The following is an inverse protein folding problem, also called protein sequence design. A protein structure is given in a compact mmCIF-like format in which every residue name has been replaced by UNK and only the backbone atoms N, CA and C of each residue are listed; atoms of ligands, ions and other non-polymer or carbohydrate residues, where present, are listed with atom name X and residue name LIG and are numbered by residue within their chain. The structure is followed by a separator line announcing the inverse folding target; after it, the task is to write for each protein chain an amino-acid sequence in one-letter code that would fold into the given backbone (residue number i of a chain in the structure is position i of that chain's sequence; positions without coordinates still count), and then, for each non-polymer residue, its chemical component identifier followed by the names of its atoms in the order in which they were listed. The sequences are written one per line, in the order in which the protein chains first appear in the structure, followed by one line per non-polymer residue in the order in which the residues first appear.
data_IF_103066612981
#
_entry.id   IF_103066612981
#
_cell.length_a   1.000
_cell.length_b   1.000
_cell.length_c   1.000
_cell.angle_alpha   90.00
_cell.angle_beta   90.00
_cell.angle_gamma   90.00
#
_symmetry.space_group_name_H-M   'P 1'
#
loop_
_entity.id
_entity.type
_entity.pdbx_description
1 polymer ?
#
# COMPACT_ATOMS: atom_id res chain seq x y z
N UNK A 1 44.85 -12.96 -16.43
CA UNK A 1 44.55 -12.27 -15.08
C UNK A 1 43.54 -11.34 -15.03
N UNK A 2 44.60 -10.36 -15.30
CA UNK A 2 43.54 -8.62 -15.75
C UNK A 2 42.16 -9.62 -16.28
N UNK A 3 42.64 -9.41 -17.88
CA UNK A 3 40.95 -9.35 -18.75
C UNK A 3 39.76 -9.79 -18.35
N UNK A 4 40.61 -11.05 -17.48
CA UNK A 4 39.34 -11.63 -16.84
C UNK A 4 38.99 -10.97 -15.52
N UNK A 5 39.61 -10.49 -14.81
CA UNK A 5 39.35 -9.48 -13.68
C UNK A 5 38.29 -8.56 -14.20
N UNK A 6 38.29 -7.72 -14.96
CA UNK A 6 37.74 -6.73 -15.68
C UNK A 6 36.47 -7.00 -16.12
N UNK A 7 36.40 -8.55 -16.74
CA UNK A 7 35.04 -8.94 -17.01
C UNK A 7 34.23 -9.03 -16.11
N UNK A 8 34.74 -9.69 -14.91
CA UNK A 8 34.22 -10.02 -13.60
C UNK A 8 33.70 -8.82 -12.94
N UNK A 9 34.99 -7.86 -12.72
CA UNK A 9 33.90 -6.99 -12.24
C UNK A 9 32.77 -6.13 -13.18
N UNK A 10 33.00 -5.84 -14.29
CA UNK A 10 31.97 -5.35 -15.57
C UNK A 10 30.50 -6.20 -14.96
N UNK A 11 30.95 -7.81 -14.69
CA UNK A 11 29.63 -8.17 -14.39
C UNK A 11 28.72 -8.06 -13.20
N UNK A 12 30.31 -8.05 -12.09
CA UNK A 12 29.41 -7.62 -10.75
C UNK A 12 28.84 -6.02 -11.01
N UNK A 13 29.06 -5.39 -11.63
CA UNK A 13 28.49 -4.04 -10.86
C UNK A 13 27.50 -3.66 -12.05
N UNK A 14 27.29 -4.29 -12.89
CA UNK A 14 25.94 -4.76 -13.66
C UNK A 14 24.87 -5.12 -12.79
N UNK A 15 25.10 -6.37 -12.00
CA UNK A 15 24.23 -6.94 -11.25
C UNK A 15 23.72 -6.15 -10.35
N UNK A 16 25.08 -5.47 -9.26
CA UNK A 16 24.48 -4.38 -8.59
C UNK A 16 23.65 -3.61 -8.93
N UNK A 17 23.97 -3.11 -9.91
CA UNK A 17 23.44 -1.74 -10.61
C UNK A 17 22.01 -2.49 -10.72
N UNK A 18 21.54 -3.50 -11.46
CA UNK A 18 20.31 -3.82 -11.57
C UNK A 18 19.63 -4.12 -10.00
N UNK A 19 20.40 -4.71 -9.52
CA UNK A 19 19.82 -4.84 -8.01
C UNK A 19 19.15 -3.13 -7.33
N UNK A 20 20.05 -2.31 -7.32
CA UNK A 20 20.01 -1.03 -6.96
C UNK A 20 18.68 -0.31 -7.32
N UNK A 21 18.75 -0.62 -8.49
CA UNK A 21 17.47 -0.23 -9.30
C UNK A 21 15.92 -1.00 -9.32
N UNK A 22 15.60 -2.04 -8.26
CA UNK A 22 14.99 -2.96 -8.32
C UNK A 22 14.54 -3.50 -9.61
N UNK A 23 15.55 -3.82 -10.27
CA UNK A 23 14.99 -4.58 -11.86
C UNK A 23 15.31 -6.24 -12.03
N UNK A 24 14.52 -6.62 -12.35
CA UNK A 24 14.98 -8.21 -12.06
C UNK A 24 16.01 -8.45 -13.50
N UNK A 25 17.19 -9.37 -12.58
CA UNK A 25 17.70 -9.45 -13.64
C UNK A 25 18.13 -10.30 -14.62
N UNK A 26 17.12 -11.23 -14.06
CA UNK A 26 16.50 -12.27 -15.53
C UNK A 26 15.36 -11.76 -16.26
N UNK A 27 15.39 -12.44 -17.45
CA UNK A 27 13.69 -12.15 -18.57
C UNK A 27 13.37 -13.61 -18.41
N UNK A 28 12.34 -13.68 -19.48
CA UNK A 28 11.61 -14.68 -19.77
C UNK A 28 12.60 -15.80 -20.73
N UNK A 29 13.16 -15.23 -21.37
CA UNK A 29 14.29 -15.64 -21.72
C UNK A 29 16.02 -14.91 -21.80
N UNK A 30 17.02 -15.57 -21.95
CA UNK A 30 18.14 -14.64 -22.12
C UNK A 30 18.49 -13.86 -22.82
N UNK A 31 17.72 -13.46 -23.74
CA UNK A 31 17.65 -12.89 -24.82
C UNK A 31 17.21 -11.02 -24.33
N UNK A 32 16.08 -11.48 -23.93
CA UNK A 32 15.29 -10.93 -22.85
C UNK A 32 15.23 -10.32 -21.56
N UNK A 33 16.89 -10.94 -21.04
CA UNK A 33 16.93 -10.07 -19.72
C UNK A 33 17.83 -9.12 -19.31
N UNK A 34 17.62 -8.49 -18.64
CA UNK A 34 17.80 -7.09 -18.44
C UNK A 34 19.30 -7.14 -18.15
N UNK A 35 19.93 -8.14 -17.24
CA UNK A 35 21.34 -8.34 -17.66
C UNK A 35 22.30 -8.53 -18.31
N UNK A 36 21.75 -9.53 -19.13
CA UNK A 36 22.24 -9.81 -21.04
C UNK A 36 22.25 -8.59 -21.71
N UNK A 37 21.43 -7.83 -21.39
CA UNK A 37 20.95 -6.90 -22.25
C UNK A 37 21.72 -5.45 -22.13
N UNK A 38 22.13 -5.57 -20.71
CA UNK A 38 22.80 -4.65 -20.24
C UNK A 38 24.70 -4.72 -20.18
N UNK A 39 24.76 -6.22 -20.08
CA UNK A 39 26.23 -6.82 -20.83
C UNK A 39 26.67 -6.06 -22.15
N UNK A 40 25.91 -6.65 -22.71
CA UNK A 40 25.77 -6.62 -24.01
C UNK A 40 25.99 -4.90 -24.54
N UNK A 41 25.27 -3.96 -23.89
CA UNK A 41 25.56 -2.56 -23.98
C UNK A 41 27.03 -2.08 -23.58
N UNK A 42 27.51 -2.66 -22.64
CA UNK A 42 29.00 -2.49 -21.81
C UNK A 42 29.87 -2.92 -22.71
N UNK A 43 29.76 -4.21 -23.19
CA UNK A 43 31.08 -5.16 -24.51
C UNK A 43 30.97 -4.18 -25.78
N UNK A 44 30.18 -2.84 -25.73
CA UNK A 44 30.61 -1.84 -26.49
C UNK A 44 31.67 -1.16 -26.35
N UNK A 45 32.29 -0.74 -24.73
CA UNK A 45 33.32 -0.12 -24.53
C UNK A 45 34.30 -0.97 -23.54
N UNK A 46 33.83 -2.24 -23.43
CA UNK A 46 34.51 -2.74 -22.42
C UNK A 46 35.19 -4.29 -23.06
N UNK A 47 35.98 -4.26 -24.01
CA UNK A 47 37.07 -4.95 -25.25
C UNK A 47 36.83 -6.37 -24.38
N UNK A 48 37.61 -6.43 -22.67
CA UNK A 48 37.62 -7.90 -22.24
C UNK A 48 36.27 -8.66 -22.40
N UNK A 49 35.53 -7.71 -21.44
CA UNK A 49 33.86 -7.99 -21.29
C UNK A 49 33.43 -9.02 -22.77
N UNK A 50 33.49 -8.21 -23.16
CA UNK A 50 33.38 -8.39 -24.98
C UNK A 50 33.75 -9.98 -25.64
N UNK A 51 35.38 -10.11 -25.25
CA UNK A 51 35.85 -11.29 -25.73
C UNK A 51 35.28 -12.26 -24.53
N UNK A 52 34.80 -11.96 -23.02
CA UNK A 52 34.27 -13.01 -22.32
C UNK A 52 33.30 -13.70 -22.51
N UNK A 53 31.78 -12.41 -22.45
CA UNK A 53 30.60 -12.76 -23.29
C UNK A 53 30.93 -14.23 -24.31
N UNK A 54 31.78 -14.04 -25.44
CA UNK A 54 31.65 -14.47 -26.55
C UNK A 54 32.54 -15.98 -26.34
N UNK A 55 33.01 -16.00 -25.17
CA UNK A 55 33.70 -17.47 -24.76
C UNK A 55 32.22 -19.09 -24.61
N UNK A 56 32.07 -19.73 -25.06
CA UNK A 56 31.06 -20.98 -24.93
C UNK A 56 31.12 -21.78 -23.66
N UNK A 57 32.20 -21.76 -23.17
CA UNK A 57 33.02 -22.61 -21.78
C UNK A 57 33.11 -21.06 -20.46
N UNK A 58 32.90 -21.56 -18.94
CA UNK A 58 32.87 -20.71 -18.04
C UNK A 58 32.76 -19.03 -17.57
N UNK A 59 31.22 -18.93 -18.30
CA UNK A 59 30.66 -18.18 -18.40
C UNK A 59 29.97 -18.03 -16.98
N UNK A 60 30.53 -16.24 -16.32
CA UNK A 60 30.25 -15.83 -14.75
C UNK A 60 28.39 -15.55 -15.35
N UNK A 61 27.99 -16.18 -15.95
CA UNK A 61 26.20 -16.06 -15.89
C UNK A 61 25.68 -17.10 -15.80
N UNK A 62 25.57 -18.45 -15.58
CA UNK A 62 25.08 -19.26 -14.89
C UNK A 62 24.31 -18.56 -13.74
N UNK A 63 22.81 -19.43 -13.57
CA UNK A 63 22.10 -19.56 -12.59
C UNK A 63 22.27 -18.76 -11.31
N UNK A 64 22.95 -20.15 -10.67
CA UNK A 64 24.21 -20.36 -9.62
C UNK A 64 25.02 -19.37 -9.42
N UNK A 65 25.93 -18.70 -10.12
CA UNK A 65 26.61 -17.93 -10.36
C UNK A 65 26.32 -16.50 -9.73
N UNK A 66 25.05 -16.23 -10.62
CA UNK A 66 24.67 -14.89 -10.29
C UNK A 66 23.73 -14.99 -9.35
N UNK A 67 23.27 -16.03 -8.76
CA UNK A 67 22.58 -15.84 -7.33
C UNK A 67 23.70 -15.73 -6.10
N UNK A 68 24.59 -16.19 -6.27
CA UNK A 68 25.95 -16.01 -5.30
C UNK A 68 26.59 -14.75 -5.42
N UNK A 69 26.80 -14.64 -5.98
CA UNK A 69 26.72 -12.94 -6.72
C UNK A 69 26.17 -12.22 -5.66
N UNK A 70 24.40 -12.44 -5.87
CA UNK A 70 23.78 -11.36 -5.35
C UNK A 70 23.60 -11.27 -3.91
N UNK A 71 23.71 -12.79 -3.23
CA UNK A 71 23.91 -13.12 -2.07
C UNK A 71 24.83 -12.91 -1.34
N UNK A 72 26.12 -12.94 -1.66
CA UNK A 72 27.49 -12.34 -1.51
C UNK A 72 26.53 -10.49 -1.09
N UNK A 73 26.66 -10.05 -2.14
CA UNK A 73 26.25 -8.06 -2.14
C UNK A 73 25.26 -7.91 -1.06
N UNK A 74 24.22 -9.31 -0.88
CA UNK A 74 23.09 -9.09 0.03
C UNK A 74 23.78 -9.10 1.36
N UNK A 75 24.76 -10.20 1.60
CA UNK A 75 25.07 -10.30 2.85
C UNK A 75 26.17 -9.35 3.43
N UNK A 76 26.88 -8.48 2.65
CA UNK A 76 27.62 -7.45 2.66
C UNK A 76 27.06 -6.41 3.33
N UNK A 77 25.98 -5.86 2.80
CA UNK A 77 24.68 -5.38 2.90
C UNK A 77 24.35 -4.88 4.41
N UNK A 78 23.73 -6.60 5.29
CA UNK A 78 23.57 -7.08 5.76
C UNK A 78 24.52 -6.98 6.94
N UNK A 79 25.47 -7.52 6.83
CA UNK A 79 26.73 -7.24 7.57
C UNK A 79 26.53 -5.57 8.38
N UNK A 80 26.94 -4.90 7.30
CA UNK A 80 27.23 -3.28 7.19
C UNK A 80 26.08 -2.80 8.26
N UNK A 81 24.31 -3.06 8.12
CA UNK A 81 23.46 -3.03 8.69
C UNK A 81 23.32 -3.54 10.12
N UNK A 82 24.03 -5.02 10.25
CA UNK A 82 23.81 -5.31 11.52
C UNK A 82 25.40 -4.38 12.68
N UNK A 83 25.76 -4.15 11.54
CA UNK A 83 27.42 -3.41 12.80
C UNK A 83 26.50 -1.97 13.11
N UNK A 84 25.77 -1.11 12.68
CA UNK A 84 25.13 0.33 12.60
C UNK A 84 23.63 -0.26 13.70
N UNK A 85 23.74 -1.21 13.88
CA UNK A 85 21.99 -2.21 14.93
C UNK A 85 23.01 -2.34 15.71
N UNK A 86 23.97 -2.85 15.87
CA UNK A 86 24.85 -3.41 17.26
C UNK A 86 24.92 -2.35 18.32
N UNK A 87 24.44 -1.16 18.17
CA UNK A 87 24.12 -0.35 19.01
C UNK A 87 23.60 -0.83 20.75
N UNK A 88 23.91 0.11 21.76
CA UNK A 88 23.41 -0.56 23.49
C UNK A 88 21.82 -0.90 22.77
N UNK A 89 20.48 -0.43 22.04
CA UNK A 89 19.07 -1.03 22.66
C UNK A 89 18.91 -0.80 20.86
N UNK A 90 17.98 -1.35 20.83
CA UNK A 90 17.16 -1.60 19.81
C UNK A 90 15.76 -1.80 19.89
N UNK A 91 14.62 -1.11 18.90
CA UNK A 91 13.52 -1.86 18.97
C UNK A 91 13.10 -2.79 17.89
N UNK A 92 12.20 -3.96 17.57
CA UNK A 92 12.04 -4.63 16.68
C UNK A 92 10.57 -4.12 15.95
N UNK A 93 10.52 -3.99 14.46
CA UNK A 93 9.36 -3.97 13.78
C UNK A 93 8.99 -5.29 12.67
N UNK A 94 7.85 -5.74 13.23
CA UNK A 94 7.29 -7.14 12.38
C UNK A 94 5.89 -6.91 11.62
N UNK A 95 5.81 -7.19 10.03
CA UNK A 95 4.83 -7.32 9.55
C UNK A 95 4.59 -8.25 8.50
N UNK A 96 3.22 -8.66 8.71
CA UNK A 96 3.42 -10.61 7.99
C UNK A 96 2.55 -9.83 6.80
N UNK A 97 2.95 -10.60 5.64
CA UNK A 97 2.92 -10.51 3.99
C UNK A 97 2.89 -11.78 3.21
N UNK A 98 2.46 -11.81 2.45
CA UNK A 98 2.37 -12.95 1.56
C UNK A 98 3.12 -12.36 0.10
N UNK A 99 3.86 -13.49 -0.41
CA UNK A 99 4.68 -13.12 -1.55
C UNK A 99 3.49 -13.24 -3.06
N UNK A 100 3.70 -13.44 -4.12
CA UNK A 100 3.57 -13.88 -5.00
C UNK A 100 3.21 -15.15 -5.42
N UNK A 101 3.61 -15.72 -4.52
CA UNK A 101 3.38 -17.49 -4.26
C UNK A 101 2.29 -18.17 -3.62
N UNK A 102 1.77 -16.87 -2.94
CA UNK A 102 1.50 -17.05 -1.74
C UNK A 102 1.81 -17.65 -0.49
N UNK A 103 3.32 -17.18 -0.16
CA UNK A 103 4.27 -18.02 0.96
C UNK A 103 3.85 -16.88 1.78
N UNK A 104 3.53 -17.34 2.89
CA UNK A 104 3.73 -16.60 4.39
C UNK A 104 5.09 -16.04 4.46
N UNK A 105 5.22 -14.78 4.66
CA UNK A 105 6.60 -13.91 4.89
C UNK A 105 6.13 -13.25 6.01
N UNK A 106 7.56 -12.77 6.82
CA UNK A 106 7.54 -11.76 7.95
C UNK A 106 8.54 -11.08 7.63
N UNK A 107 8.31 -9.54 7.72
CA UNK A 107 9.28 -8.68 7.08
C UNK A 107 9.69 -8.40 8.41
N UNK A 108 11.40 -7.76 9.01
CA UNK A 108 11.82 -7.69 10.03
C UNK A 108 12.32 -6.37 10.01
N UNK A 109 12.43 -5.43 10.38
CA UNK A 109 13.07 -4.28 10.69
C UNK A 109 13.63 -3.77 12.66
N UNK A 110 14.83 -3.16 12.46
CA UNK A 110 15.14 -3.15 13.51
C UNK A 110 15.22 -1.37 13.78
N UNK A 111 14.41 -1.16 14.93
CA UNK A 111 14.71 0.71 14.65
C UNK A 111 15.69 1.33 16.32
N UNK A 112 16.57 2.11 15.54
CA UNK A 112 17.33 2.08 16.84
C UNK A 112 17.34 3.60 16.82
N UNK A 113 18.37 3.92 18.11
CA UNK A 113 18.49 5.95 17.66
C UNK A 113 20.46 6.33 17.58
N UNK A 114 20.69 6.39 16.47
CA UNK A 114 21.72 7.14 16.14
C UNK A 114 22.54 7.64 17.25
N UNK A 115 23.90 7.88 16.77
CA UNK A 115 24.84 8.80 17.32
C UNK A 115 24.26 10.03 17.56
N UNK A 116 23.53 10.73 16.25
CA UNK A 116 22.95 12.17 16.29
C UNK A 116 21.76 12.49 16.95
N UNK A 117 21.55 11.59 17.42
CA UNK A 117 20.04 10.74 18.43
C UNK A 117 18.84 11.27 17.21
N UNK A 118 18.95 10.42 16.42
CA UNK A 118 17.90 10.65 15.06
C UNK A 118 17.44 8.66 15.26
N UNK A 119 16.15 8.96 15.23
CA UNK A 119 15.65 7.44 14.62
C UNK A 119 16.03 7.16 13.10
N UNK A 120 16.47 5.64 13.54
CA UNK A 120 16.88 5.16 11.73
C UNK A 120 16.02 3.39 11.99
N UNK A 121 15.82 3.20 10.82
CA UNK A 121 14.84 2.06 10.45
C UNK A 121 15.73 1.27 9.78
N UNK A 122 16.02 -0.06 10.27
CA UNK A 122 16.75 -0.82 9.14
C UNK A 122 16.24 -2.17 8.99
N UNK A 123 15.90 -2.32 7.53
CA UNK A 123 15.34 -3.70 7.08
C UNK A 123 16.06 -4.79 6.83
N UNK A 124 16.15 -5.64 7.52
CA UNK A 124 16.94 -6.97 7.53
C UNK A 124 16.98 -8.57 6.41
N UNK A 125 15.11 -7.95 6.52
CA UNK A 125 14.46 -9.30 5.66
C UNK A 125 13.40 -9.20 5.30
N UNK A 126 12.97 -10.51 4.57
CA UNK A 126 11.71 -11.05 4.55
C UNK A 126 11.83 -12.43 5.04
N UNK A 127 11.63 -13.50 5.77
CA UNK A 127 11.48 -14.72 6.23
C UNK A 127 10.41 -15.32 6.03
N UNK A 128 10.45 -16.70 5.64
CA UNK A 128 9.34 -17.50 5.20
C UNK A 128 9.17 -17.90 6.41
N UNK A 129 7.70 -18.47 6.54
CA UNK A 129 7.26 -19.17 7.58
C UNK A 129 6.08 -20.08 6.83
N UNK A 130 5.78 -21.05 7.57
CA UNK A 130 4.77 -21.96 7.56
C UNK A 130 3.51 -21.87 8.13
N UNK A 131 3.68 -20.91 9.32
CA UNK A 131 2.37 -20.75 9.99
C UNK A 131 2.74 -19.23 11.18
N UNK A 132 1.80 -18.60 11.01
CA UNK A 132 1.61 -16.89 11.56
C UNK A 132 1.26 -16.94 13.12
N UNK A 133 1.40 -18.14 13.99
CA UNK A 133 1.06 -18.56 15.36
C UNK A 133 2.37 -17.91 16.03
N UNK A 134 1.90 -17.31 17.02
CA UNK A 134 2.65 -16.31 18.51
C UNK A 134 3.72 -16.87 18.42
N UNK A 135 3.55 -18.28 18.58
CA UNK A 135 4.81 -19.33 18.80
C UNK A 135 5.68 -19.26 17.88
N UNK A 136 5.45 -19.77 16.54
CA UNK A 136 6.26 -19.47 15.59
C UNK A 136 6.67 -18.41 15.21
N UNK A 137 6.16 -17.19 15.25
CA UNK A 137 6.78 -15.96 15.07
C UNK A 137 7.78 -15.50 16.19
N UNK A 138 7.44 -16.14 17.40
CA UNK A 138 8.21 -15.95 18.14
C UNK A 138 9.82 -16.72 18.15
N UNK A 139 9.54 -17.78 17.88
CA UNK A 139 10.50 -18.61 17.34
C UNK A 139 11.77 -17.71 16.06
N UNK A 140 11.02 -17.51 15.11
CA UNK A 140 11.38 -16.85 13.79
C UNK A 140 12.27 -15.37 14.35
N UNK A 141 11.53 -14.80 15.65
CA UNK A 141 12.33 -13.72 16.21
C UNK A 141 13.44 -13.81 16.22
N UNK A 142 13.77 -15.01 17.08
CA UNK A 142 14.93 -15.54 18.39
C UNK A 142 16.11 -16.26 16.98
N UNK A 143 15.70 -16.51 16.22
CA UNK A 143 16.54 -17.35 14.97
C UNK A 143 17.43 -16.05 14.54
N UNK A 144 16.48 -15.18 13.92
CA UNK A 144 17.08 -13.76 13.40
C UNK A 144 17.69 -12.88 14.32
N UNK A 145 17.80 -12.77 15.82
CA UNK A 145 18.42 -12.40 16.81
C UNK A 145 19.47 -13.32 16.80
N UNK A 146 19.59 -14.51 17.22
CA UNK A 146 20.94 -15.26 17.12
C UNK A 146 21.83 -15.48 15.59
N UNK A 147 20.88 -15.10 14.42
CA UNK A 147 21.80 -15.06 13.31
C UNK A 147 22.61 -13.56 13.64
N UNK A 148 22.39 -12.86 13.69
CA UNK A 148 22.28 -11.28 13.80
C UNK A 148 23.40 -10.81 15.55
N UNK A 149 23.85 -11.80 15.93
CA UNK A 149 24.04 -12.04 17.30
C UNK A 149 23.21 -10.58 18.15
N UNK A 150 22.13 -10.27 18.19
CA UNK A 150 21.32 -9.29 18.51
C UNK A 150 21.11 -9.66 20.14
N UNK A 151 20.96 -9.63 21.26
CA UNK A 151 20.63 -10.22 22.28
C UNK A 151 18.98 -9.45 22.92
N UNK A 152 18.32 -10.00 22.53
CA UNK A 152 16.91 -9.92 23.43
C UNK A 152 16.86 -8.85 24.46
N UNK A 153 18.08 -8.97 25.09
CA UNK A 153 18.07 -8.19 26.82
C UNK A 153 17.71 -6.46 26.18
N UNK A 154 18.57 -5.99 25.01
CA UNK A 154 19.12 -5.04 24.26
C UNK A 154 17.60 -4.45 24.11
N UNK A 155 16.52 -5.18 23.85
CA UNK A 155 15.30 -4.69 22.75
C UNK A 155 14.64 -3.76 23.91
N UNK A 156 13.94 -2.76 23.40
CA UNK A 156 13.51 -1.66 24.78
C UNK A 156 11.84 -0.99 23.48
N UNK A 157 11.66 -1.92 22.51
CA UNK A 157 10.31 -1.69 21.83
C UNK A 157 10.19 -2.75 20.89
N UNK A 158 8.86 -2.60 20.48
CA UNK A 158 8.14 -4.11 19.78
C UNK A 158 7.24 -3.48 19.24
N UNK A 159 6.81 -3.18 17.63
CA UNK A 159 6.09 -2.75 16.92
C UNK A 159 5.61 -3.61 16.02
N UNK A 160 4.29 -3.96 15.94
CA UNK A 160 3.36 -5.12 15.05
C UNK A 160 1.80 -4.49 15.11
N UNK A 161 1.60 -5.84 14.05
CA UNK A 161 -0.72 -5.14 13.87
C UNK A 161 -0.69 -5.50 14.89
N UNK A 162 -2.33 -4.96 15.04
CA UNK A 162 -3.34 -5.65 15.78
C UNK A 162 -3.94 -6.95 15.69
N UNK A 163 -3.17 -7.75 14.97
CA UNK A 163 -3.62 -9.74 14.87
C UNK A 163 -3.51 -10.00 16.26
N UNK A 164 -4.18 -10.72 16.73
CA UNK A 164 -4.47 -11.81 18.20
C UNK A 164 -3.17 -12.12 17.79
N UNK A 165 -2.75 -13.06 17.11
CA UNK A 165 -0.97 -13.81 17.44
C UNK A 165 -0.07 -13.02 17.20
N UNK A 166 -0.55 -11.41 17.15
CA UNK A 166 1.22 -10.39 17.28
C UNK A 166 0.69 -9.62 18.73
N UNK A 167 -0.76 -8.78 18.76
CA UNK A 167 -1.22 -8.25 19.80
C UNK A 167 -1.52 -8.95 21.47
N UNK A 168 -1.74 -10.03 20.96
CA UNK A 168 -2.46 -10.71 22.34
C UNK A 168 -1.98 -10.48 23.52
N UNK A 169 -2.24 -10.08 24.45
CA UNK A 169 -1.59 -10.04 25.74
C UNK A 169 -1.48 -11.61 26.75
N UNK A 170 -1.66 -12.12 26.58
CA UNK A 170 -1.92 -13.57 27.16
C UNK A 170 -0.87 -14.65 26.44
N UNK A 171 -0.87 -14.61 25.17
CA UNK A 171 -0.52 -15.66 24.29
C UNK A 171 0.06 -15.05 23.00
N UNK A 172 0.13 -13.96 22.51
CA UNK A 172 0.59 -13.34 21.23
C UNK A 172 2.07 -13.12 21.31
N UNK A 173 2.69 -12.87 20.40
CA UNK A 173 4.03 -12.47 20.43
C UNK A 173 4.57 -11.66 21.31
N UNK A 174 3.36 -10.61 21.14
CA UNK A 174 4.09 -9.27 22.18
C UNK A 174 4.07 -9.69 23.92
N UNK A 175 3.00 -10.49 24.18
CA UNK A 175 3.20 -11.24 25.73
C UNK A 175 4.68 -12.25 25.75
N UNK A 176 4.86 -13.13 24.66
CA UNK A 176 6.13 -13.75 25.04
C UNK A 176 7.74 -12.83 24.94
N UNK A 177 7.29 -11.93 23.90
CA UNK A 177 8.80 -11.43 24.04
C UNK A 177 8.30 -10.59 25.40
N UNK A 178 7.59 -9.89 25.73
CA UNK A 178 7.71 -9.45 27.06
C UNK A 178 7.64 -9.99 28.71
N UNK A 179 7.77 -11.20 27.98
CA UNK A 179 7.81 -12.54 29.57
C UNK A 179 9.85 -12.51 29.12
N UNK A 180 10.25 -12.38 28.19
CA UNK A 180 11.72 -12.34 28.30
C UNK A 180 12.31 -11.20 28.56
N UNK A 181 11.83 -10.34 27.91
CA UNK A 181 12.17 -8.63 28.14
C UNK A 181 11.33 -7.64 28.55
N UNK A 182 10.70 -7.58 29.64
CA UNK A 182 9.82 -6.62 30.65
C UNK A 182 9.62 -5.48 29.80
N UNK A 183 11.10 -4.84 29.27
CA UNK A 183 11.45 -3.19 28.64
C UNK A 183 10.68 -3.07 27.39
N UNK A 184 10.87 -4.03 26.88
CA UNK A 184 10.73 -4.30 25.29
C UNK A 184 8.86 -3.59 24.92
N UNK A 185 8.60 -2.48 25.40
CA UNK A 185 6.81 -1.89 25.37
C UNK A 185 6.48 -2.34 24.28
N UNK A 186 5.42 -3.02 23.89
CA UNK A 186 4.60 -3.24 22.75
C UNK A 186 3.91 -1.84 22.25
N UNK A 187 3.95 -1.32 20.99
CA UNK A 187 3.36 -0.29 20.40
C UNK A 187 2.36 -0.82 19.10
N UNK A 188 0.87 -1.06 18.99
CA UNK A 188 0.57 -1.25 18.13
C UNK A 188 0.62 0.22 16.45
N UNK A 189 1.18 -0.52 15.91
CA UNK A 189 0.85 0.06 14.71
C UNK A 189 0.05 1.36 14.69
N UNK A 190 0.40 2.59 14.02
CA UNK A 190 -0.40 3.65 14.27
C UNK A 190 -1.16 3.69 13.07
N UNK A 191 -0.29 3.12 12.24
CA UNK A 191 -0.96 3.28 9.98
C UNK A 191 -1.92 2.19 10.41
N UNK A 192 -1.41 1.27 10.96
CA UNK A 192 -2.65 -0.10 10.88
C UNK A 192 -4.09 0.20 11.78
N UNK A 193 -3.69 0.90 13.10
CA UNK A 193 -4.75 1.62 13.99
C UNK A 193 -5.34 2.87 12.92
N UNK A 194 -5.26 3.73 12.26
CA UNK A 194 -5.82 4.43 11.15
C UNK A 194 -6.28 3.88 10.41
N UNK A 195 -5.98 3.17 9.91
CA UNK A 195 -6.70 2.53 8.65
C UNK A 195 -7.67 0.97 9.28
N UNK A 196 -7.64 0.37 10.07
CA UNK A 196 -8.83 -0.02 11.36
C UNK A 196 -10.27 1.02 11.62
N UNK A 197 -9.88 2.24 12.20
CA UNK A 197 -10.82 3.22 12.59
C UNK A 197 -11.48 3.50 10.98
N UNK A 198 -10.78 4.04 9.88
CA UNK A 198 -11.42 4.52 8.44
C UNK A 198 -12.03 3.00 8.12
N UNK A 199 -11.90 1.83 8.02
CA UNK A 199 -12.26 1.24 7.83
C UNK A 199 -13.90 0.51 8.25
N UNK A 200 -14.04 0.71 9.45
CA UNK A 200 -15.24 0.38 10.43
C UNK A 200 -15.94 1.40 10.19
N UNK A 201 -15.41 3.36 10.11
CA UNK A 201 -16.33 4.16 9.66
C UNK A 201 -16.92 3.82 8.26
N UNK A 202 -16.42 3.92 7.37
CA UNK A 202 -16.89 3.45 5.75
C UNK A 202 -17.60 2.22 5.76
N UNK A 203 -17.11 0.96 6.42
CA UNK A 203 -18.48 -0.14 6.60
C UNK A 203 -19.49 0.16 7.15
N UNK A 204 -20.03 1.12 8.35
CA UNK A 204 -20.78 1.32 9.00
C UNK A 204 -21.54 2.71 8.73
N UNK A 205 -21.66 3.11 7.37
CA UNK A 205 -22.16 4.29 6.61
C UNK A 205 -22.59 3.46 5.52
N UNK A 206 -24.09 3.14 5.62
CA UNK A 206 -24.55 2.37 4.19
C UNK A 206 -24.21 2.69 2.93
N UNK A 207 -24.55 3.92 2.48
CA UNK A 207 -23.96 5.08 1.57
C UNK A 207 -22.76 4.86 0.90
N UNK A 208 -21.41 5.41 1.98
CA UNK A 208 -20.03 4.75 1.80
C UNK A 208 -19.76 3.30 1.02
N UNK A 209 -20.09 2.05 1.80
CA UNK A 209 -19.99 0.64 1.93
C UNK A 209 -20.98 0.28 0.55
N UNK A 210 -22.21 0.52 0.03
CA UNK A 210 -23.04 0.38 -0.84
C UNK A 210 -21.69 1.19 -2.45
N UNK A 211 -21.61 2.35 -1.84
CA UNK A 211 -20.85 3.07 -3.14
C UNK A 211 -19.29 2.47 -3.47
N UNK A 212 -18.66 2.19 -2.27
CA UNK A 212 -17.50 0.94 -2.13
C UNK A 212 -17.34 0.18 -3.40
N UNK A 213 -19.17 -0.70 -3.53
CA UNK A 213 -19.04 -1.82 -4.02
C UNK A 213 -19.38 -1.57 -5.32
N UNK A 214 -20.19 -0.45 -5.72
CA UNK A 214 -20.09 0.39 -6.97
C UNK A 214 -19.06 0.02 -7.85
N UNK A 215 -18.07 0.93 -7.31
CA UNK A 215 -16.52 1.63 -7.79
C UNK A 215 -16.27 0.88 -7.97
N UNK A 216 -15.92 -0.35 -6.81
CA UNK A 216 -14.87 -2.10 -7.47
C UNK A 216 -15.56 -2.42 -8.24
N UNK A 217 -16.55 -2.74 -8.84
CA UNK A 217 -17.52 -3.44 -10.01
C UNK A 217 -17.78 -2.84 -11.22
N UNK A 218 -17.39 -1.49 -11.12
CA UNK A 218 -17.56 -0.57 -12.62
C UNK A 218 -15.67 -0.67 -12.80
N UNK A 219 -14.63 -0.47 -12.08
CA UNK A 219 -13.57 -0.46 -11.64
C UNK A 219 -13.04 -2.14 -13.12
N UNK A 220 -13.62 -3.48 -12.26
CA UNK A 220 -12.98 -4.05 -12.34
C UNK A 220 -14.24 -4.73 -14.04
N UNK A 221 -14.82 -4.28 -14.12
CA UNK A 221 -15.97 -4.04 -15.32
C UNK A 221 -14.94 -3.52 -16.45
N UNK A 222 -14.30 -2.47 -16.62
CA UNK A 222 -13.31 -1.85 -17.44
C UNK A 222 -12.37 -2.36 -17.39
N UNK A 223 -11.49 -2.79 -16.25
CA UNK A 223 -10.00 -3.47 -16.38
C UNK A 223 -9.65 -5.03 -16.30
N UNK A 224 -10.81 -5.49 -16.25
CA UNK A 224 -10.79 -7.09 -16.75
C UNK A 224 -11.22 -7.82 -17.61
N UNK A 225 -11.30 -6.56 -18.78
CA UNK A 225 -10.99 -6.98 -20.20
C UNK A 225 -9.88 -5.73 -20.99
N UNK A 226 -9.12 -6.43 -21.67
CA UNK A 226 -8.12 -5.36 -22.33
C UNK A 226 -9.27 -4.52 -23.25
N UNK A 227 -9.65 -5.58 -24.16
CA UNK A 227 -10.51 -4.71 -25.39
C UNK A 227 -11.75 -3.43 -24.30
N UNK A 228 -12.48 -3.77 -23.45
CA UNK A 228 -12.91 -2.70 -22.52
C UNK A 228 -12.39 -1.92 -21.92
N UNK A 229 -10.96 -1.84 -21.69
CA UNK A 229 -10.15 -0.55 -21.36
C UNK A 229 -9.52 0.32 -22.26
N UNK A 230 -9.51 -0.78 -23.61
CA UNK A 230 -8.81 0.29 -24.94
C UNK A 230 -10.58 1.20 -25.27
N UNK A 231 -11.49 0.50 -25.26
CA UNK A 231 -13.05 1.29 -25.58
C UNK A 231 -12.84 2.21 -24.89
N UNK A 232 -12.58 2.14 -23.41
CA UNK A 232 -13.31 3.18 -22.29
C UNK A 232 -12.13 4.49 -22.35
N UNK A 233 -11.06 4.19 -22.95
CA UNK A 233 -10.10 5.42 -23.57
C UNK A 233 -10.30 5.76 -24.69
N UNK A 234 -11.11 5.50 -25.19
CA UNK A 234 -11.83 6.51 -26.95
C UNK A 234 -12.92 7.73 -25.91
N UNK A 235 -13.49 7.65 -24.81
CA UNK A 235 -14.10 8.38 -24.01
C UNK A 235 -13.25 9.08 -22.87
N UNK A 236 -11.97 8.82 -23.12
CA UNK A 236 -10.97 9.69 -22.04
C UNK A 236 -10.73 11.06 -22.84
N UNK A 237 -10.34 12.59 -22.23
CA UNK A 237 -9.94 13.23 -22.34
C UNK A 237 -8.22 12.81 -22.23
N UNK A 238 -7.35 13.36 -23.90
CA UNK A 238 -5.98 13.37 -23.16
C UNK A 238 -4.87 13.11 -22.20
N UNK A 239 -5.51 14.27 -21.29
CA UNK A 239 -4.97 14.65 -19.82
C UNK A 239 -5.49 13.80 -18.60
N UNK A 240 -6.49 12.45 -18.88
CA UNK A 240 -7.00 12.23 -17.96
C UNK A 240 -6.50 11.45 -17.42
N UNK A 241 -6.82 11.06 -15.73
CA UNK A 241 -5.81 9.61 -15.21
C UNK A 241 -6.29 8.71 -15.32
N UNK A 242 -5.52 7.78 -15.64
CA UNK A 242 -5.98 6.10 -16.14
C UNK A 242 -6.51 5.88 -14.33
N UNK A 243 -7.75 5.06 -14.46
CA UNK A 243 -8.53 4.21 -13.52
C UNK A 243 -7.68 3.37 -12.76
N UNK A 244 -7.25 4.35 -11.19
CA UNK A 244 -6.59 3.45 -10.78
C UNK A 244 -7.68 2.32 -9.92
N UNK A 245 -7.20 0.83 -9.76
CA UNK A 245 -7.89 -0.28 -8.72
C UNK A 245 -7.78 0.01 -7.27
N UNK A 246 -8.97 -0.42 -6.60
CA UNK A 246 -9.05 -0.19 -5.22
C UNK A 246 -8.14 -0.79 -4.72
N UNK A 247 -7.25 -0.04 -3.65
CA UNK A 247 -6.29 -1.75 -2.73
C UNK A 247 -7.81 -2.48 -1.65
N UNK A 248 -7.67 -3.77 -1.94
CA UNK A 248 -8.70 -4.42 -0.75
C UNK A 248 -8.12 -3.47 0.53
N UNK A 249 -7.33 -3.83 1.04
CA UNK A 249 -6.45 -4.48 2.15
C UNK A 249 -6.34 -3.17 3.15
N UNK A 250 -5.79 -1.92 2.14
CA UNK A 250 -5.28 -0.36 2.87
C UNK A 250 -6.61 1.03 2.37
N UNK A 251 -7.62 0.74 3.03
CA UNK A 251 -8.67 1.63 3.51
C UNK A 251 -7.72 3.40 3.11
N UNK A 252 -6.72 3.33 3.64
CA UNK A 252 -6.05 4.65 3.81
C UNK A 252 -5.83 4.82 2.45
N UNK A 253 -5.61 4.38 1.82
CA UNK A 253 -4.71 4.05 0.29
C UNK A 253 -5.60 4.06 -0.98
N UNK A 254 -7.11 5.72 -0.61
CA UNK A 254 -8.08 5.31 -1.40
C UNK A 254 -8.33 6.65 -2.62
N UNK A 255 -7.92 8.08 -1.96
CA UNK A 255 -7.90 9.29 -2.65
C UNK A 255 -7.10 9.34 -3.86
N UNK A 256 -6.49 8.41 -4.72
CA UNK A 256 -5.99 8.47 -5.96
C UNK A 256 -7.26 7.71 -6.62
N UNK A 257 -7.44 6.58 -5.98
CA UNK A 257 -8.48 5.74 -6.93
C UNK A 257 -9.64 6.71 -7.09
N UNK A 258 -10.60 7.24 -6.26
CA UNK A 258 -11.70 7.77 -6.44
C UNK A 258 -11.24 9.31 -7.02
N UNK A 259 -10.49 9.82 -6.81
CA UNK A 259 -9.35 10.85 -8.00
C UNK A 259 -9.87 10.36 -9.51
N UNK A 260 -9.24 9.42 -9.54
CA UNK A 260 -9.07 8.41 -11.41
C UNK A 260 -10.69 8.56 -11.80
N UNK A 261 -11.42 8.22 -10.46
CA UNK A 261 -13.26 8.01 -11.01
C UNK A 261 -13.67 9.57 -11.08
N UNK A 262 -13.53 10.49 -10.27
CA UNK A 262 -13.76 11.96 -10.29
C UNK A 262 -13.81 12.49 -11.46
N UNK A 263 -12.47 12.60 -12.03
CA UNK A 263 -12.05 13.02 -13.00
C UNK A 263 -12.32 12.57 -14.79
N UNK A 264 -12.98 11.49 -14.70
CA UNK A 264 -13.46 10.45 -15.63
C UNK A 264 -14.57 9.94 -15.71
N UNK A 265 -15.80 10.99 -14.50
CA UNK A 265 -16.67 11.16 -14.54
C UNK A 265 -17.92 10.65 -15.31
N UNK A 266 -17.62 12.14 -16.01
CA UNK A 266 -19.01 12.06 -17.58
C UNK A 266 -18.12 10.48 -18.66
N UNK A 267 -16.76 10.94 -18.62
CA UNK A 267 -16.67 9.33 -19.88
C UNK A 267 -16.93 8.11 -19.38
N UNK A 268 -17.25 7.97 -18.18
CA UNK A 268 -17.29 6.62 -17.14
C UNK A 268 -19.06 6.74 -17.99
N UNK A 269 -19.93 7.60 -17.50
CA UNK A 269 -21.28 7.54 -18.14
C UNK A 269 -21.44 7.36 -19.48
N UNK A 270 -20.47 8.35 -20.57
CA UNK A 270 -20.61 8.09 -21.95
C UNK A 270 -20.26 6.18 -22.17
N UNK A 271 -19.74 5.79 -21.61
CA UNK A 271 -18.64 4.43 -22.27
C UNK A 271 -19.28 3.67 -21.58
N UNK A 272 -20.55 3.66 -20.68
CA UNK A 272 -21.32 2.44 -20.11
C UNK A 272 -22.43 2.96 -20.60
N UNK A 273 -22.95 4.02 -20.81
CA UNK A 273 -24.52 4.04 -21.85
C UNK A 273 -23.96 3.24 -23.51
N UNK A 274 -22.56 3.82 -23.90
CA UNK A 274 -22.34 3.15 -25.05
C UNK A 274 -22.00 1.27 -25.29
N UNK A 275 -21.53 1.18 -24.05
CA UNK A 275 -21.41 -0.14 -23.82
C UNK A 275 -23.04 -0.95 -23.72
N UNK A 276 -23.89 -0.30 -22.83
CA UNK A 276 -25.11 -0.81 -22.84
C UNK A 276 -25.91 -0.99 -23.82
N UNK A 277 -25.77 0.05 -24.69
CA UNK A 277 -26.61 -0.37 -26.28
C UNK A 277 -26.47 -1.09 -26.98
N UNK A 278 -24.76 -1.59 -27.28
CA UNK A 278 -23.67 -2.59 -28.48
C UNK A 278 -23.17 -3.78 -27.91
N UNK A 279 -23.04 -3.89 -26.78
CA UNK A 279 -23.05 -5.14 -25.82
C UNK A 279 -24.15 -6.04 -25.54
N UNK A 280 -24.80 -6.92 -26.49
CA UNK A 280 -26.18 -7.56 -25.95
C UNK A 280 -26.01 -8.76 -24.67
N UNK A 281 -24.93 -8.86 -23.64
CA UNK A 281 -24.67 -10.11 -22.85
C UNK A 281 -24.75 -9.40 -21.67
N UNK A 282 -23.85 -9.90 -20.46
CA UNK A 282 -24.15 -10.14 -19.18
C UNK A 282 -23.26 -8.88 -19.05
N UNK A 283 -21.94 -8.58 -19.80
CA UNK A 283 -21.78 -7.36 -19.39
C UNK A 283 -22.26 -5.96 -19.72
N UNK A 284 -23.30 -6.19 -20.85
CA UNK A 284 -23.94 -4.69 -21.18
C UNK A 284 -24.96 -4.58 -19.84
N UNK A 285 -25.74 -5.52 -19.63
CA UNK A 285 -26.44 -5.74 -18.60
C UNK A 285 -25.88 -5.16 -17.26
N UNK A 286 -24.63 -5.34 -17.12
CA UNK A 286 -24.04 -4.64 -16.03
C UNK A 286 -23.54 -3.25 -16.28
N UNK A 287 -23.43 -2.97 -17.22
CA UNK A 287 -22.73 -1.59 -17.70
C UNK A 287 -24.13 -0.30 -18.02
N UNK A 288 -25.22 -1.00 -17.65
CA UNK A 288 -26.69 -0.14 -18.06
C UNK A 288 -27.19 0.03 -16.24
N UNK A 289 -26.62 -1.36 -15.80
CA UNK A 289 -27.36 -1.14 -13.97
C UNK A 289 -26.19 -0.09 -13.14
N UNK A 290 -25.23 -0.06 -13.54
CA UNK A 290 -23.93 0.69 -13.00
C UNK A 290 -24.12 2.09 -13.61
N UNK A 291 -24.25 2.60 -14.96
CA UNK A 291 -25.19 3.72 -15.37
C UNK A 291 -26.44 4.50 -14.71
N UNK A 292 -27.34 3.53 -14.48
CA UNK A 292 -28.31 4.16 -13.36
C UNK A 292 -27.83 4.42 -12.15
N UNK A 293 -27.05 3.83 -11.72
CA UNK A 293 -26.51 4.45 -9.97
C UNK A 293 -25.48 5.74 -10.45
N UNK A 294 -24.47 5.62 -11.59
CA UNK A 294 -23.79 6.66 -11.49
C UNK A 294 -24.63 8.31 -12.16
N UNK A 295 -26.20 7.91 -11.96
CA UNK A 295 -26.62 9.40 -12.63
C UNK A 295 -27.48 9.64 -11.62
N UNK A 296 -27.18 9.01 -10.31
CA UNK A 296 -27.85 9.33 -9.14
C UNK A 296 -26.48 10.42 -8.11
N UNK A 297 -27.48 11.90 -8.03
CA UNK A 297 -26.85 12.83 -7.35
C UNK A 297 -26.00 11.84 -5.83
N UNK A 298 -27.26 10.75 -5.41
CA UNK A 298 -26.71 10.33 -3.85
C UNK A 298 -25.32 9.70 -4.42
N UNK A 299 -24.83 9.06 -5.16
CA UNK A 299 -23.84 8.14 -5.50
C UNK A 299 -22.47 9.12 -5.89
N UNK A 300 -22.88 10.30 -6.57
CA UNK A 300 -21.94 11.43 -6.72
C UNK A 300 -21.61 12.28 -5.41
N UNK A 301 -22.38 12.48 -5.10
CA UNK A 301 -22.55 13.08 -3.57
C UNK A 301 -21.50 12.28 -2.38
N UNK A 302 -21.65 11.11 -2.25
CA UNK A 302 -21.05 9.71 -1.62
C UNK A 302 -19.38 10.22 -2.63
N UNK A 303 -19.18 10.23 -3.49
CA UNK A 303 -17.82 10.28 -4.44
C UNK A 303 -17.25 11.45 -3.77
N UNK A 304 -17.95 12.42 -3.65
CA UNK A 304 -17.11 13.75 -3.37
C UNK A 304 -16.57 13.90 -2.19
N UNK A 305 -17.85 13.18 -1.23
CA UNK A 305 -17.45 13.42 0.41
C UNK A 305 -16.28 12.58 0.84
N UNK A 306 -16.45 11.62 0.28
CA UNK A 306 -15.24 10.33 -0.03
C UNK A 306 -14.05 10.66 -0.20
N UNK A 307 -14.06 11.18 -1.28
CA UNK A 307 -12.43 12.32 -1.74
C UNK A 307 -11.95 12.99 -0.60
N UNK A 308 -13.15 13.79 -0.19
CA UNK A 308 -12.64 14.72 0.55
C UNK A 308 -12.24 14.52 2.00
N UNK A 309 -12.62 13.34 2.45
CA UNK A 309 -12.22 12.51 3.57
C UNK A 309 -10.90 11.63 3.30
N UNK A 310 -10.77 11.13 2.52
CA UNK A 310 -9.79 10.25 2.23
C UNK A 310 -8.62 11.15 2.05
N UNK A 311 -8.63 11.74 1.42
CA UNK A 311 -7.57 12.89 1.04
C UNK A 311 -6.45 13.48 1.86
N UNK A 312 -7.45 13.96 2.71
CA UNK A 312 -6.66 14.21 4.67
C UNK A 312 -6.01 13.16 4.96
N UNK A 313 -7.17 11.87 5.13
CA UNK A 313 -6.93 10.69 6.00
C UNK A 313 -5.56 10.04 4.85
N UNK A 314 -5.59 10.15 3.73
CA UNK A 314 -4.37 9.78 3.08
C UNK A 314 -2.99 10.19 3.58
N UNK A 315 -2.72 11.63 3.59
CA UNK A 315 -1.84 12.48 3.82
C UNK A 315 -1.57 12.29 5.07
N UNK A 316 -2.14 12.16 5.97
CA UNK A 316 -1.41 11.46 7.35
C UNK A 316 -1.29 10.12 7.79
N UNK A 317 -1.85 9.43 7.47
CA UNK A 317 -1.61 7.90 6.90
C UNK A 317 -0.25 7.72 6.42
N UNK A 318 0.26 8.55 5.69
CA UNK A 318 1.90 8.45 4.91
C UNK A 318 2.82 8.88 5.86
N UNK A 319 2.35 10.05 6.50
CA UNK A 319 3.41 10.79 7.86
C UNK A 319 3.20 9.78 8.76
N UNK A 320 2.62 9.04 9.27
CA UNK A 320 2.80 8.06 10.11
C UNK A 320 3.44 6.47 9.70
N UNK A 321 3.67 6.48 9.02
CA UNK A 321 4.37 5.58 8.02
C UNK A 321 6.66 5.88 7.94
N UNK A 322 6.66 7.53 8.91
CA UNK A 322 7.68 8.07 8.40
C UNK A 322 9.17 7.36 9.48
N UNK A 323 9.73 7.06 8.94
CA UNK A 323 11.05 6.77 9.87
C UNK A 323 11.38 7.95 11.11
N UNK A 324 11.23 8.61 10.95
CA UNK A 324 11.18 9.83 11.83
C UNK A 324 9.87 10.01 13.28
N UNK A 325 8.91 9.07 12.76
CA UNK A 325 7.68 9.17 13.23
C UNK A 325 8.00 8.99 14.98
N UNK A 326 7.55 9.86 16.16
CA UNK A 326 7.73 9.48 17.47
C UNK A 326 6.25 9.88 18.02
N UNK A 327 5.83 9.23 19.21
CA UNK A 327 4.63 8.87 19.72
C UNK A 327 4.09 10.54 20.24
N UNK A 328 4.84 11.85 20.14
CA UNK A 328 4.26 12.87 20.57
C UNK A 328 3.86 13.56 18.99
N UNK A 329 4.44 13.22 18.08
CA UNK A 329 4.44 13.65 16.57
C UNK A 329 3.21 13.38 16.19
N UNK A 330 3.27 11.49 15.97
CA UNK A 330 2.24 11.23 15.67
C UNK A 330 0.84 11.57 16.78
N UNK A 331 1.06 11.75 17.78
CA UNK A 331 -0.45 12.51 18.30
C UNK A 331 -1.04 13.69 18.15
N UNK A 332 0.11 14.51 17.63
CA UNK A 332 -0.33 15.91 17.54
C UNK A 332 -0.98 15.73 15.89
N UNK A 333 -0.21 14.74 14.77
CA UNK A 333 -0.75 14.66 13.86
C UNK A 333 -2.26 14.49 13.61
N UNK A 334 -2.32 13.55 14.70
CA UNK A 334 -4.17 13.00 14.76
C UNK A 334 -4.77 13.67 15.36
N UNK A 335 -4.91 14.83 16.11
CA UNK A 335 -5.27 16.21 16.56
C UNK A 335 -5.60 17.20 15.32
N UNK A 336 -4.76 17.13 14.74
CA UNK A 336 -4.62 17.91 13.78
C UNK A 336 -5.79 17.70 12.42
N UNK A 337 -5.78 16.31 12.11
CA UNK A 337 -6.64 15.55 11.50
C UNK A 337 -7.83 15.99 12.26
N UNK A 338 -8.32 15.77 13.34
CA UNK A 338 -9.52 15.63 14.22
C UNK A 338 -10.03 17.40 13.90
N UNK A 339 -9.30 18.16 13.93
CA UNK A 339 -9.14 19.63 13.96
C UNK A 339 -9.53 19.96 12.27
N UNK A 340 -9.04 19.18 11.18
CA UNK A 340 -9.39 19.43 9.84
C UNK A 340 -10.70 18.52 9.60
N UNK A 341 -11.26 17.63 10.21
CA UNK A 341 -12.57 17.11 9.75
C UNK A 341 -13.63 17.92 10.90
N UNK A 342 -13.09 18.32 11.47
CA UNK A 342 -14.07 19.16 11.98
C UNK A 342 -14.42 20.75 11.23
N UNK A 343 -13.61 20.82 10.61
CA UNK A 343 -13.73 22.39 9.63
C UNK A 343 -14.62 21.71 8.31
N UNK A 344 -13.96 20.96 8.02
CA UNK A 344 -14.65 19.89 6.47
C UNK A 344 -16.40 20.05 7.04
N UNK A 345 -16.68 19.51 8.58
CA UNK A 345 -18.16 19.11 8.57
C UNK A 345 -18.56 20.38 9.01
N UNK A 346 -17.97 21.59 9.56
CA UNK A 346 -18.96 22.98 9.50
C UNK A 346 -18.69 23.59 8.32
N UNK A 347 -17.95 23.53 6.93
CA UNK A 347 -18.10 23.66 5.62
C UNK A 347 -19.32 23.17 4.99
N UNK A 348 -20.37 22.53 5.43
CA UNK A 348 -21.19 21.33 4.79
C UNK A 348 -21.93 22.57 3.73
N UNK A 349 -22.48 23.71 4.02
CA UNK A 349 -23.11 24.29 2.84
C UNK A 349 -22.35 24.48 1.48
N UNK A 350 -20.88 25.20 1.92
CA UNK A 350 -20.43 25.38 0.82
C UNK A 350 -19.95 23.84 -0.11
N UNK A 351 -19.65 22.93 0.36
CA UNK A 351 -19.30 21.61 0.33
C UNK A 351 -21.03 21.04 -0.78
N UNK A 352 -21.64 21.38 0.15
CA UNK A 352 -23.11 21.00 -0.67
C UNK A 352 -23.36 21.65 -1.94
N UNK A 353 -23.39 23.17 -1.85
CA UNK A 353 -23.26 24.23 -3.06
C UNK A 353 -22.49 23.46 -3.97
N UNK A 354 -21.01 23.88 -4.25
CA UNK A 354 -20.27 23.21 -4.84
C UNK A 354 -20.20 21.54 -5.86
N UNK A 355 -20.93 20.52 -4.83
CA UNK A 355 -21.27 19.42 -5.11
C UNK A 355 -22.90 19.54 -5.81
N UNK A 356 -23.43 20.32 -5.76
CA UNK A 356 -24.53 20.27 -6.57
C UNK A 356 -24.31 21.38 -7.88
N UNK A 357 -23.91 21.86 -7.57
CA UNK A 357 -23.43 22.59 -8.99
C UNK A 357 -22.88 21.77 -10.03
N UNK A 358 -21.61 21.19 -9.36
CA UNK A 358 -21.00 20.18 -10.23
C UNK A 358 -22.10 18.87 -10.89
N UNK A 359 -23.20 18.50 -9.81
CA UNK A 359 -24.10 17.08 -10.40
C UNK A 359 -24.79 18.21 -11.79
N UNK A 360 -24.96 19.12 -11.22
CA UNK A 360 -25.95 19.52 -12.78
C UNK A 360 -25.05 19.59 -13.43
N UNK A 361 -24.12 20.30 -13.48
CA UNK A 361 -23.21 20.54 -14.95
C UNK A 361 -23.03 18.71 -14.99
N UNK A 362 -23.23 17.93 -14.66
CA UNK A 362 -23.22 16.47 -15.30
C UNK A 362 -24.29 15.73 -15.96
N UNK A 363 -25.50 17.04 -15.57
CA UNK A 363 -26.81 16.06 -15.82
C UNK A 363 -27.33 14.96 -14.84
N UNK A 364 -26.75 15.17 -13.68
CA UNK A 364 -27.14 13.91 -12.50
C UNK A 364 -28.97 14.44 -12.02
N UNK A 365 -29.52 13.21 -11.75
CA UNK A 365 -30.51 13.59 -11.06
C UNK A 365 -30.49 14.77 -9.81
N UNK A 366 -31.57 15.21 -9.87
CA UNK A 366 -31.85 16.55 -8.49
C UNK A 366 -32.00 15.98 -7.10
N UNK A 367 -30.93 16.44 -6.05
CA UNK A 367 -31.16 16.03 -4.63
C UNK A 367 -32.24 16.06 -4.45
N UNK A 368 -32.58 14.73 -3.46
CA UNK A 368 -33.96 14.72 -2.83
C UNK A 368 -33.85 14.91 -1.11
N UNK A 369 -33.88 15.70 -0.70
CA UNK A 369 -33.95 16.07 0.88
C UNK A 369 -34.04 15.02 1.57
N UNK A 370 -33.86 14.64 2.53
CA UNK A 370 -34.49 13.42 3.32
C UNK A 370 -35.88 14.38 4.21
N UNK A 371 -37.39 13.90 3.83
CA UNK A 371 -38.34 14.26 4.61
C UNK A 371 -38.01 14.37 6.15
N UNK A 372 -37.73 15.44 6.60
CA UNK A 372 -37.76 15.28 8.48
C UNK A 372 -39.23 14.84 8.60
N UNK A 373 -39.40 13.78 9.37
CA UNK A 373 -40.19 13.33 10.14
C UNK A 373 -41.32 13.82 10.80
N UNK A 374 -42.40 14.60 10.36
CA UNK A 374 -43.25 15.39 11.18
C UNK A 374 -43.37 14.83 12.27
N UNK A 375 -42.83 15.26 13.61
CA UNK A 375 -43.39 14.60 14.51
C UNK A 375 -44.93 14.75 15.19
N UNK A 376 -45.28 13.17 15.57
CA UNK A 376 -46.94 13.51 15.37
C UNK A 376 -47.60 14.44 15.94
N UNK A 377 -48.02 15.00 15.90
CA UNK A 377 -49.21 15.98 16.64
C UNK A 377 -49.34 15.66 18.06
N UNK A 378 -49.65 14.91 18.35
CA UNK A 378 -49.98 14.15 19.60
C UNK A 378 -48.76 13.87 20.74
N UNK A 379 -47.26 14.37 20.15
CA UNK A 379 -45.97 14.71 21.01
C UNK A 379 -46.02 16.04 21.18
N UNK A 380 -46.28 16.56 20.15
CA UNK A 380 -46.10 17.97 20.56
C UNK A 380 -46.71 19.14 22.05
N UNK A 381 -47.96 18.47 22.53
CA UNK A 381 -48.38 18.75 23.68
C UNK A 381 -47.96 18.44 24.76
N UNK A 382 -46.81 17.56 24.63
CA UNK A 382 -46.11 16.49 26.16
C UNK A 382 -44.75 17.86 26.49
N UNK A 383 -44.13 18.12 25.51
CA UNK A 383 -43.30 19.39 25.88
C UNK A 383 -44.12 21.01 25.98
N UNK A 384 -44.59 21.27 26.61
CA UNK A 384 -45.39 22.19 26.56
C UNK A 384 -46.20 22.68 27.94
N UNK A 385 -45.50 21.78 28.88
CA UNK A 385 -45.58 21.85 30.48
C UNK A 385 -44.92 21.26 31.51
N UNK A 386 -43.33 22.51 31.45
CA UNK A 386 -43.18 22.41 32.86
C UNK A 386 -42.46 23.50 33.25
#
# INVERSE_FOLDING_TARGET
MTEARTALLAILSSVQHLSCQGLAIRGKTDEESNLNQLLQLRARDIPELRSWLARTENKWLSHDILNEMTEIMAHDVLRTLIGEIQSDFYSVIMDETADIAVREQVSICFRIVSDNLEPEEHFVGFYETSTTTADALFQLLNDVLMRFALPLKKCRGQCYDGASNMSGVKAGLQARVLEQEPQAQYVHCTAHLMNLVVHDVAQSIPACRNFMSIIRELIALIRNSPKRLAWFREFQGAESPALRPLCPTRWTVKAASLQSIAANYSALMDFLEDMSANYKCDAGGKASGLLVHLQKFGTFFTLQLMLTFFSRVESVNIALQKCQLHTHSAREMLDTLRGDLKVIREGFAEFWENTTAAADALGLETPVLPQLRKIPRRLEHCCAGT
#
